data_IF_984494616889
#
_entry.id   IF_984494616889
#
_cell.length_a   1.000
_cell.length_b   1.000
_cell.length_c   1.000
_cell.angle_alpha   90.00
_cell.angle_beta   90.00
_cell.angle_gamma   90.00
#
_symmetry.space_group_name_H-M   'P 1'
#
loop_
_entity.id
_entity.type
_entity.pdbx_description
1 polymer ?
#
# COMPACT_ATOMS: atom_id res chain seq x y z
N UNK A 1 34.38 -11.52 12.80
CA UNK A 1 33.53 -12.49 12.05
C UNK A 1 31.91 -12.25 11.59
N UNK A 2 31.54 -11.36 12.95
CA UNK A 2 30.25 -11.28 12.90
C UNK A 2 29.93 -9.65 11.72
N UNK A 3 30.57 -9.24 11.46
CA UNK A 3 30.13 -8.03 10.94
C UNK A 3 29.56 -8.11 9.30
N UNK A 4 30.66 -9.37 8.57
CA UNK A 4 30.53 -9.69 7.25
C UNK A 4 29.35 -10.99 7.12
N UNK A 5 29.46 -11.63 8.49
CA UNK A 5 27.85 -12.52 8.19
C UNK A 5 26.40 -11.66 8.04
N UNK A 6 26.51 -10.58 8.89
CA UNK A 6 25.36 -9.64 9.01
C UNK A 6 25.27 -8.75 7.85
N UNK A 7 26.61 -8.05 6.71
CA UNK A 7 26.32 -7.67 5.76
C UNK A 7 25.62 -8.56 4.91
N UNK A 8 26.46 -9.71 4.67
CA UNK A 8 25.84 -10.62 3.90
C UNK A 8 24.40 -11.68 4.07
N UNK A 9 23.81 -11.38 5.13
CA UNK A 9 22.25 -11.85 5.29
C UNK A 9 21.26 -10.31 5.04
N UNK A 10 21.87 -9.06 5.36
CA UNK A 10 21.39 -7.65 5.03
C UNK A 10 21.21 -7.67 3.14
N UNK A 11 22.38 -8.19 2.36
CA UNK A 11 22.57 -8.02 1.10
C UNK A 11 21.22 -9.54 0.54
N UNK A 12 21.09 -10.42 1.51
CA UNK A 12 20.13 -11.54 0.78
C UNK A 12 19.17 -11.50 1.35
N UNK A 13 18.49 -10.46 2.30
CA UNK A 13 17.32 -10.15 2.54
C UNK A 13 17.00 -8.98 1.77
N UNK A 14 17.86 -7.78 1.14
CA UNK A 14 17.49 -7.09 -0.10
C UNK A 14 17.09 -7.61 -1.27
N UNK A 15 17.95 -8.18 -1.45
CA UNK A 15 17.44 -9.47 -2.89
C UNK A 15 16.16 -9.97 -2.75
N UNK A 16 15.88 -10.32 -2.13
CA UNK A 16 14.24 -10.75 -1.50
C UNK A 16 13.34 -9.67 -1.21
N UNK A 17 13.60 -8.64 -1.14
CA UNK A 17 12.60 -7.34 -0.88
C UNK A 17 12.59 -7.11 -2.57
N UNK A 18 13.55 -6.59 -3.23
CA UNK A 18 13.78 -6.18 -4.43
C UNK A 18 12.97 -7.48 -5.66
N UNK A 19 13.31 -8.23 -5.25
CA UNK A 19 12.83 -9.62 -6.13
C UNK A 19 11.19 -9.53 -5.91
N UNK A 20 10.94 -9.30 -4.85
CA UNK A 20 9.51 -9.47 -4.19
C UNK A 20 8.85 -8.51 -5.01
N UNK A 21 9.18 -6.89 -5.05
CA UNK A 21 8.97 -5.62 -5.48
C UNK A 21 8.71 -5.36 -7.27
N UNK A 22 10.02 -6.42 -7.57
CA UNK A 22 10.06 -6.48 -9.41
C UNK A 22 8.61 -7.70 -9.86
N UNK A 23 8.47 -8.11 -8.72
CA UNK A 23 7.07 -9.26 -8.92
C UNK A 23 6.28 -8.17 -9.53
N UNK A 24 5.50 -7.34 -8.76
CA UNK A 24 4.80 -6.32 -8.93
C UNK A 24 4.81 -5.31 -9.60
N UNK A 25 5.68 -4.41 -9.76
CA UNK A 25 6.27 -3.40 -10.35
C UNK A 25 7.48 -3.99 -11.67
N UNK A 26 7.13 -3.76 -12.96
CA UNK A 26 8.03 -4.62 -13.90
C UNK A 26 8.80 -3.50 -14.04
N UNK A 27 10.14 -3.76 -13.96
CA UNK A 27 10.88 -2.50 -14.71
C UNK A 27 11.62 -1.77 -13.28
N UNK A 28 10.98 -2.20 -11.96
CA UNK A 28 12.34 -1.75 -10.70
C UNK A 28 12.76 -2.37 -11.00
N UNK A 29 14.25 -1.25 -10.93
CA UNK A 29 15.17 -2.21 -10.75
C UNK A 29 16.33 -1.55 -9.33
N UNK A 30 15.86 -1.14 -8.33
CA UNK A 30 16.26 -0.42 -7.39
C UNK A 30 16.67 1.16 -7.35
N UNK A 31 16.75 1.82 -5.99
CA UNK A 31 17.07 2.75 -6.18
C UNK A 31 18.64 2.97 -6.23
N UNK A 32 18.93 3.22 -8.08
CA UNK A 32 20.39 3.33 -8.33
C UNK A 32 20.89 4.68 -8.20
N UNK A 33 20.41 5.67 -8.32
CA UNK A 33 20.54 7.52 -8.96
C UNK A 33 19.44 8.15 -8.51
N UNK A 34 19.65 9.17 -8.36
CA UNK A 34 18.76 10.42 -8.02
C UNK A 34 17.19 10.43 -9.59
N UNK A 35 17.32 10.29 -10.70
CA UNK A 35 16.11 10.22 -11.65
C UNK A 35 15.80 8.95 -11.32
N UNK A 36 16.17 7.64 -11.46
CA UNK A 36 15.92 6.46 -11.61
C UNK A 36 15.10 6.45 -10.28
N UNK A 37 15.47 7.17 -8.96
CA UNK A 37 14.57 6.98 -7.35
C UNK A 37 13.49 7.38 -7.48
N UNK A 38 13.07 8.59 -8.35
CA UNK A 38 12.18 9.63 -8.42
C UNK A 38 10.96 8.66 -9.43
N UNK A 39 11.51 7.68 -10.03
CA UNK A 39 10.70 7.36 -11.03
C UNK A 39 10.44 6.35 -10.89
N UNK A 40 11.17 5.51 -9.82
CA UNK A 40 10.59 4.27 -9.11
C UNK A 40 9.42 4.60 -8.05
N UNK A 41 9.66 5.96 -7.48
CA UNK A 41 9.02 6.34 -6.70
C UNK A 41 7.42 6.24 -7.01
N UNK A 42 7.37 7.26 -7.83
CA UNK A 42 6.32 6.92 -8.33
C UNK A 42 5.95 5.94 -9.43
N UNK A 43 6.45 4.82 -10.16
CA UNK A 43 5.46 3.31 -10.28
C UNK A 43 5.34 2.72 -9.24
N UNK A 44 6.08 2.81 -7.79
CA UNK A 44 5.18 2.05 -6.85
C UNK A 44 4.33 2.76 -6.32
N UNK A 45 3.98 4.33 -6.21
CA UNK A 45 2.89 5.05 -6.01
C UNK A 45 1.37 4.71 -6.96
N UNK A 46 2.29 4.66 -8.23
CA UNK A 46 0.83 4.21 -9.16
C UNK A 46 0.60 2.81 -9.04
N UNK A 47 1.29 2.42 -8.55
CA UNK A 47 0.78 0.66 -8.71
C UNK A 47 0.18 0.61 -7.41
N UNK A 48 0.07 1.58 -6.14
CA UNK A 48 -0.40 1.04 -4.66
C UNK A 48 -1.99 1.98 -5.18
N UNK A 49 -1.91 2.94 -6.08
CA UNK A 49 -3.10 3.66 -6.11
C UNK A 49 -4.09 3.03 -7.43
N UNK A 50 -3.88 2.47 -7.87
CA UNK A 50 -4.26 1.24 -8.92
C UNK A 50 -5.03 -0.19 -8.19
N UNK A 51 -4.28 -0.57 -7.07
CA UNK A 51 -4.95 -1.72 -6.28
C UNK A 51 -5.76 -1.03 -5.38
N UNK A 52 -5.61 0.14 -4.83
CA UNK A 52 -6.41 0.70 -3.90
C UNK A 52 -8.26 1.02 -5.18
N UNK A 53 -7.87 1.62 -5.85
CA UNK A 53 -9.05 1.98 -6.77
C UNK A 53 -9.77 0.81 -7.15
N UNK A 54 -9.06 -0.27 -7.42
CA UNK A 54 -9.96 -1.77 -7.53
C UNK A 54 -11.03 -1.89 -6.55
N UNK A 55 -10.54 -1.22 -4.72
CA UNK A 55 -11.49 -1.41 -4.02
C UNK A 55 -12.83 -0.88 -4.57
N UNK A 56 -12.92 0.61 -4.89
CA UNK A 56 -14.09 1.13 -5.49
C UNK A 56 -15.26 0.38 -6.32
N UNK A 57 -15.20 -0.75 -6.77
CA UNK A 57 -15.62 -1.85 -7.52
C UNK A 57 -16.00 -2.70 -6.34
N UNK A 58 -15.08 -2.97 -5.61
CA UNK A 58 -16.07 -3.90 -4.97
C UNK A 58 -17.07 -3.54 -3.61
N UNK A 59 -16.58 -2.45 -3.13
CA UNK A 59 -17.78 -1.11 -2.51
C UNK A 59 -19.01 -1.58 -3.03
N UNK A 60 -18.79 -0.66 -4.22
CA UNK A 60 -20.01 -0.75 -4.67
C UNK A 60 -20.50 -2.16 -5.36
N UNK A 61 -20.28 -3.15 -4.86
CA UNK A 61 -20.72 -4.42 -5.61
C UNK A 61 -21.72 -4.63 -4.47
N UNK A 62 -21.06 -3.78 -3.03
CA UNK A 62 -21.00 -4.29 -2.02
C UNK A 62 -22.57 -4.17 -1.44
N UNK A 63 -22.70 -2.27 -1.41
CA UNK A 63 -23.42 -1.68 -1.68
C UNK A 63 -24.71 -1.82 -2.31
N UNK A 64 -24.80 -2.63 -3.75
CA UNK A 64 -25.64 -3.14 -4.02
C UNK A 64 -26.23 -5.06 -3.55
N UNK A 65 -25.44 -5.34 -3.56
CA UNK A 65 -26.19 -6.30 -2.83
C UNK A 65 -26.55 -6.14 -1.35
N UNK A 66 -26.34 -5.78 -0.38
CA UNK A 66 -26.78 -5.16 0.80
C UNK A 66 -27.97 -4.28 0.32
N UNK A 67 -28.29 -3.35 -0.43
CA UNK A 67 -29.33 -2.79 -0.83
C UNK A 67 -30.30 -4.16 -1.39
N UNK A 68 -29.90 -4.83 -2.23
CA UNK A 68 -31.53 -5.84 -2.42
C UNK A 68 -31.63 -6.56 -1.75
N UNK A 69 -30.76 -7.00 -0.48
CA UNK A 69 -31.23 -7.58 0.44
C UNK A 69 -32.18 -7.00 1.76
N UNK A 70 -32.10 -5.65 1.65
CA UNK A 70 -33.26 -4.94 2.52
C UNK A 70 -32.12 -4.68 4.12
N UNK A 71 -30.97 -5.02 3.41
CA UNK A 71 -30.10 -4.48 5.26
C UNK A 71 -29.40 -3.27 5.04
N UNK A 72 -29.73 -2.20 4.73
CA UNK A 72 -29.88 -0.41 5.14
C UNK A 72 -28.61 -0.48 6.27
N UNK A 73 -29.21 -0.85 7.34
CA UNK A 73 -28.52 -0.50 8.43
C UNK A 73 -26.85 -1.01 8.21
N UNK A 74 -26.94 -1.79 7.86
CA UNK A 74 -24.90 -2.76 7.35
C UNK A 74 -24.30 -1.09 6.65
N UNK A 75 -25.47 -0.52 5.37
CA UNK A 75 -24.09 0.70 4.71
C UNK A 75 -23.50 1.48 5.38
N UNK A 76 -23.87 2.19 6.77
CA UNK A 76 -23.67 3.46 7.15
C UNK A 76 -21.99 3.02 7.71
N UNK A 77 -21.52 2.01 7.61
CA UNK A 77 -19.95 1.53 7.68
C UNK A 77 -19.28 1.48 6.79
N UNK A 78 -20.31 1.38 5.56
CA UNK A 78 -19.19 1.52 4.10
C UNK A 78 -19.07 2.64 3.56
N UNK A 79 -19.42 4.27 4.17
CA UNK A 79 -19.31 5.24 3.87
C UNK A 79 -18.35 5.40 4.37
N UNK A 80 -17.74 5.19 5.59
CA UNK A 80 -16.43 5.54 6.36
C UNK A 80 -14.75 4.90 5.97
N UNK A 81 -15.23 3.31 4.93
CA UNK A 81 -14.18 2.60 4.55
C UNK A 81 -14.17 3.04 3.30
N UNK A 82 -14.61 3.50 2.33
CA UNK A 82 -15.04 4.46 1.10
C UNK A 82 -14.07 5.90 1.09
N UNK A 83 -14.01 6.41 2.22
CA UNK A 83 -13.36 7.71 3.13
C UNK A 83 -12.45 7.23 2.68
N UNK A 84 -12.28 6.55 3.68
CA UNK A 84 -10.69 6.18 4.20
C UNK A 84 -9.66 5.46 3.04
N UNK A 85 -10.12 5.03 2.01
CA UNK A 85 -9.66 4.15 0.74
C UNK A 85 -9.38 5.84 -0.33
N UNK A 86 -9.79 6.56 -0.24
CA UNK A 86 -10.18 7.58 -1.33
C UNK A 86 -8.88 8.72 -0.75
N UNK A 87 -9.14 8.67 0.71
CA UNK A 87 -7.69 9.09 1.59
C UNK A 87 -6.58 8.64 1.35
N UNK A 88 -6.59 7.40 1.09
CA UNK A 88 -4.96 6.56 0.62
C UNK A 88 -4.53 7.14 -1.01
N UNK A 89 -6.04 6.84 -1.44
CA UNK A 89 -5.89 7.13 -3.16
C UNK A 89 -4.82 8.68 -3.51
N UNK A 90 -6.03 9.58 -2.80
CA UNK A 90 -5.14 10.29 -2.80
C UNK A 90 -3.97 11.02 -2.45
N UNK A 91 -3.66 10.56 -0.56
CA UNK A 91 -2.58 10.48 -0.49
C UNK A 91 -0.82 10.15 -1.59
N UNK A 92 -0.91 8.61 -2.07
CA UNK A 92 -0.32 8.10 -2.91
C UNK A 92 -0.52 8.69 -4.75
N UNK A 93 -1.52 9.80 -4.74
CA UNK A 93 -1.57 10.60 -6.64
C UNK A 93 -1.02 12.15 -5.30
N UNK A 94 -1.12 12.51 -4.68
CA UNK A 94 -0.36 13.73 -4.31
C UNK A 94 0.91 13.83 -4.18
N UNK A 95 1.41 13.19 -3.75
CA UNK A 95 2.83 13.13 -3.11
C UNK A 95 3.80 13.07 -3.96
N UNK A 96 3.19 12.62 -5.59
CA UNK A 96 4.50 12.80 -6.45
C UNK A 96 4.76 14.42 -6.93
N UNK A 97 3.97 15.04 -6.72
CA UNK A 97 3.54 16.48 -6.95
C UNK A 97 4.70 17.46 -6.15
N UNK A 98 5.00 16.95 -4.96
CA UNK A 98 5.51 17.83 -3.93
C UNK A 98 7.31 17.76 -3.96
N UNK A 99 7.81 16.64 -4.57
CA UNK A 99 9.10 16.14 -4.17
C UNK A 99 10.05 17.08 -5.25
N UNK A 100 10.08 18.60 -5.48
CA UNK A 100 10.74 19.18 -6.27
C UNK A 100 12.22 19.77 -5.08
N UNK A 101 12.80 18.97 -3.94
CA UNK A 101 13.69 18.88 -3.48
C UNK A 101 14.20 18.21 -2.22
N UNK A 102 13.21 17.22 -2.05
CA UNK A 102 13.38 16.03 -1.03
C UNK A 102 14.07 14.69 -1.36
N UNK A 103 14.17 14.52 -2.73
CA UNK A 103 14.31 13.58 -2.80
C UNK A 103 16.21 12.97 -3.50
N UNK A 104 17.26 13.84 -2.11
CA UNK A 104 17.96 13.67 -2.36
C UNK A 104 18.91 12.02 -2.02
N UNK A 105 18.53 11.48 -2.63
CA UNK A 105 19.03 10.08 -2.38
C UNK A 105 20.58 9.87 -2.46
N UNK A 106 21.23 10.48 -3.01
CA UNK A 106 22.75 10.78 -2.98
C UNK A 106 23.08 10.39 -1.38
N UNK A 107 22.01 11.16 -0.58
CA UNK A 107 22.91 11.86 1.01
C UNK A 107 21.81 10.42 1.71
N UNK A 108 20.98 9.03 1.51
CA UNK A 108 20.42 8.44 1.40
C UNK A 108 21.38 7.52 2.19
N UNK A 109 21.92 7.09 3.42
CA UNK A 109 23.10 6.10 3.89
C UNK A 109 22.02 4.59 3.34
N UNK A 110 23.38 3.44 3.35
CA UNK A 110 22.88 2.17 2.98
C UNK A 110 21.75 1.13 4.01
N UNK A 111 21.74 1.98 5.37
CA UNK A 111 20.88 1.47 6.22
C UNK A 111 19.56 1.56 6.09
N UNK A 112 19.32 2.97 5.52
CA UNK A 112 18.07 3.68 4.91
C UNK A 112 17.33 3.35 3.87
N UNK A 113 18.34 3.12 2.78
CA UNK A 113 17.84 2.34 1.61
C UNK A 113 17.75 0.98 1.62
N UNK A 114 17.96 0.11 2.65
CA UNK A 114 17.27 -1.15 3.02
C UNK A 114 15.87 -1.02 3.70
N UNK A 115 16.31 -0.21 5.08
CA UNK A 115 14.90 0.18 5.10
C UNK A 115 13.65 0.60 4.42
N UNK A 116 13.93 1.64 2.95
CA UNK A 116 12.71 1.95 2.53
C UNK A 116 12.66 0.57 1.18
N UNK A 117 12.82 -0.44 1.22
CA UNK A 117 13.14 -1.68 0.09
C UNK A 117 12.09 -2.23 1.04
N UNK A 118 12.42 -2.75 2.05
CA UNK A 118 11.05 -3.36 3.15
C UNK A 118 9.84 -2.32 3.34
N UNK A 119 9.78 -1.25 3.35
CA UNK A 119 8.80 -0.45 3.73
C UNK A 119 7.79 -0.79 1.94
N UNK A 120 8.65 -0.93 1.17
CA UNK A 120 7.91 -0.33 -0.08
C UNK A 120 7.32 -1.52 -0.82
N UNK A 121 7.94 -2.86 -0.13
CA UNK A 121 7.35 -4.58 -0.32
C UNK A 121 6.56 -4.75 0.38
N UNK A 122 6.50 -4.48 1.62
CA UNK A 122 5.40 -4.78 2.85
C UNK A 122 4.05 -3.34 2.28
N UNK A 123 4.65 -2.38 1.58
CA UNK A 123 3.14 -1.47 1.36
C UNK A 123 2.55 -2.36 0.27
N UNK A 124 3.30 -3.03 -0.81
CA UNK A 124 2.98 -4.03 -1.56
C UNK A 124 1.90 -4.98 -1.17
N UNK A 125 2.25 -6.05 0.18
CA UNK A 125 1.73 -6.92 0.47
C UNK A 125 0.59 -6.50 1.14
N UNK A 126 0.81 -5.07 1.91
CA UNK A 126 -0.01 -4.81 2.68
C UNK A 126 -1.36 -4.41 1.80
N UNK A 127 -1.56 -3.60 0.34
CA UNK A 127 -2.38 -2.88 -0.33
C UNK A 127 -3.15 -4.45 -1.34
N UNK A 128 -3.05 -5.53 -1.17
CA UNK A 128 -3.25 -7.12 -2.10
C UNK A 128 -4.21 -7.44 -0.95
N UNK A 129 -3.12 -8.01 0.93
CA UNK A 129 -4.18 -7.90 1.86
C UNK A 129 -5.34 -6.82 2.00
N UNK A 130 -5.43 -5.45 1.71
CA UNK A 130 -6.49 -4.57 1.93
C UNK A 130 -7.81 -5.13 0.78
N UNK A 131 -6.97 -5.31 -0.42
CA UNK A 131 -8.05 -5.63 -1.54
C UNK A 131 -8.44 -6.75 -1.41
N UNK A 132 -7.75 -7.55 -0.75
CA UNK A 132 -8.52 -9.22 -0.81
C UNK A 132 -9.37 -9.09 0.56
N UNK A 133 -9.41 -7.83 1.52
CA UNK A 133 -10.42 -8.18 2.64
C UNK A 133 -11.73 -7.18 1.94
N UNK A 134 -11.75 -6.35 0.64
CA UNK A 134 -12.90 -5.72 0.09
C UNK A 134 -13.30 -6.62 -1.03
N UNK A 135 -12.87 -7.50 -0.96
CA UNK A 135 -13.65 -8.86 -2.35
C UNK A 135 -14.10 -9.80 -0.86
N UNK A 136 -13.50 -10.32 -0.27
CA UNK A 136 -14.39 -11.00 0.86
C UNK A 136 -15.32 -10.26 1.24
N UNK A 137 -15.42 -8.89 1.95
CA UNK A 137 -16.79 -7.91 1.84
C UNK A 137 -17.78 -8.67 1.01
N UNK A 138 -17.23 -8.42 -0.18
CA UNK A 138 -18.49 -8.08 -1.09
C UNK A 138 -18.79 -9.82 -1.75
N UNK A 139 -18.26 -10.42 -1.37
CA UNK A 139 -18.75 -11.90 -1.32
C UNK A 139 -19.55 -12.34 -0.04
N UNK A 140 -19.19 -11.71 1.03
CA UNK A 140 -20.16 -11.84 1.87
C UNK A 140 -21.67 -11.19 2.04
N UNK A 141 -21.37 -10.21 1.56
CA UNK A 141 -22.72 -9.11 1.51
C UNK A 141 -23.80 -9.75 0.00
N UNK A 142 -23.10 -10.56 -1.08
CA UNK A 142 -23.63 -11.69 -1.85
C UNK A 142 -24.13 -12.67 -1.60
N UNK A 143 -24.05 -13.22 0.35
CA UNK A 143 -24.18 -14.20 0.51
C UNK A 143 -25.07 -14.06 1.72
N UNK A 144 -25.31 -12.47 1.49
CA UNK A 144 -26.24 -12.16 2.93
C UNK A 144 -25.87 -12.40 4.29
N UNK A 145 -24.82 -12.09 4.40
CA UNK A 145 -23.69 -12.72 6.00
C UNK A 145 -23.87 -11.01 6.26
N UNK A 146 -23.47 -11.53 7.67
CA UNK A 146 -22.91 -9.95 7.95
C UNK A 146 -21.87 -9.70 8.08
N UNK A 147 -21.61 -8.64 7.84
CA UNK A 147 -20.64 -7.97 7.20
C UNK A 147 -19.77 -6.92 8.20
N UNK A 148 -20.16 -5.98 9.52
CA UNK A 148 -19.43 -5.69 10.24
C UNK A 148 -18.31 -5.85 10.49
N UNK A 149 -17.72 -6.70 11.11
CA UNK A 149 -16.32 -7.40 11.18
C UNK A 149 -15.85 -6.95 10.42
N UNK A 150 -15.73 -7.32 9.05
CA UNK A 150 -15.25 -7.20 7.64
C UNK A 150 -14.87 -5.90 7.97
N UNK A 151 -16.14 -5.15 7.57
CA UNK A 151 -16.07 -3.43 7.56
C UNK A 151 -14.93 -2.73 9.05
N UNK A 152 -15.00 -3.03 10.12
CA UNK A 152 -14.11 -2.51 10.97
C UNK A 152 -12.93 -3.14 11.23
N UNK A 153 -12.36 -4.02 10.45
CA UNK A 153 -10.92 -5.21 9.99
C UNK A 153 -10.69 -4.06 8.92
N UNK A 154 -11.12 -3.62 7.67
CA UNK A 154 -10.78 -3.08 6.98
C UNK A 154 -10.46 -1.85 6.98
N UNK A 155 -11.27 -0.73 8.08
CA UNK A 155 -11.12 0.06 8.27
C UNK A 155 -9.64 0.23 8.77
N UNK A 156 -9.27 -0.77 10.54
CA UNK A 156 -8.04 -0.96 10.55
C UNK A 156 -6.84 -1.39 9.47
N UNK A 157 -6.97 -1.63 8.95
CA UNK A 157 -5.92 -2.07 7.60
C UNK A 157 -5.73 -1.13 6.45
N UNK A 158 -6.73 -0.15 6.27
CA UNK A 158 -6.29 1.32 5.42
C UNK A 158 -5.63 2.25 6.67
N UNK A 159 -5.85 2.18 8.06
CA UNK A 159 -4.93 2.42 8.87
C UNK A 159 -3.79 2.55 8.93
N UNK A 160 -3.28 1.27 9.17
CA UNK A 160 -2.29 0.72 8.99
C UNK A 160 -1.40 1.28 8.37
N UNK A 161 -2.07 0.71 6.80
CA UNK A 161 -1.10 1.16 5.54
C UNK A 161 -0.87 2.26 5.37
N UNK A 162 -1.73 3.72 5.52
CA UNK A 162 -1.40 5.31 5.69
C UNK A 162 -0.28 5.32 6.49
N UNK A 163 -0.45 4.84 7.86
CA UNK A 163 1.10 5.16 8.80
C UNK A 163 1.96 4.25 8.11
N UNK A 164 2.02 3.16 7.70
CA UNK A 164 3.40 2.76 7.04
C UNK A 164 3.87 3.57 5.82
N UNK A 165 2.58 3.79 4.71
CA UNK A 165 3.30 4.63 3.99
C UNK A 165 3.68 6.11 4.22
N UNK A 166 3.19 7.21 5.40
CA UNK A 166 4.19 8.24 6.03
C UNK A 166 5.23 8.22 6.68
N UNK A 167 5.46 6.71 7.28
CA UNK A 167 6.63 6.51 8.00
C UNK A 167 7.78 6.07 6.73
N UNK A 168 6.90 5.61 5.57
CA UNK A 168 8.30 5.72 4.39
C UNK A 168 8.23 6.66 3.65
N UNK A 169 7.40 7.93 4.04
CA UNK A 169 7.60 9.14 3.46
C UNK A 169 8.84 9.95 4.50
N UNK A 170 8.87 9.91 5.86
CA UNK A 170 9.85 10.16 7.01
C UNK A 170 11.25 10.02 6.34
N UNK A 171 11.45 8.54 5.68
CA UNK A 171 12.45 8.22 5.97
C UNK A 171 13.17 9.17 4.29
N UNK A 172 12.38 9.38 3.73
CA UNK A 172 12.72 10.22 2.13
C UNK A 172 12.91 11.87 2.62
N UNK A 173 12.34 12.16 3.72
CA UNK A 173 13.13 13.59 4.19
C UNK A 173 14.06 14.27 4.86
N UNK A 174 14.82 12.73 5.26
CA UNK A 174 15.75 13.00 6.26
C UNK A 174 17.37 12.08 5.26
#
# INVERSE_FOLDING_TARGET
MNDLQSKLEQIKSNESWLEKIKRYIPGYDGYANRDNSRELDTLLRNKLAVLMEANKTSLKNTVSALSDSGNLLSVTGLDKIDKKNETVIAKLKSAARGYSGAFDIIKIKEDKLNQLYQFDGSLLENAETVCKKFSELEDKAKAKVDVKENVSEISGSLDEFLNKFNEREEILKH
#
